data_IF_306418263099
#
_entry.id   IF_306418263099
#
_cell.length_a   1.000
_cell.length_b   1.000
_cell.length_c   1.000
_cell.angle_alpha   90.00
_cell.angle_beta   90.00
_cell.angle_gamma   90.00
#
_symmetry.space_group_name_H-M   'P 1'
#
loop_
_entity.id
_entity.type
_entity.pdbx_description
1 polymer ?
#
# COMPACT_ATOMS: atom_id res chain seq x y z
N UNK A 1 -23.17 -13.30 -11.61
CA UNK A 1 -21.93 -13.88 -12.32
C UNK A 1 -21.92 -12.75 -13.59
N UNK A 2 -23.54 -12.35 -14.36
CA UNK A 2 -23.87 -11.64 -15.09
C UNK A 2 -22.95 -10.12 -15.31
N UNK A 3 -23.19 -9.69 -13.86
CA UNK A 3 -22.68 -8.05 -13.71
C UNK A 3 -20.88 -8.38 -14.43
N UNK A 4 -19.80 -9.27 -13.37
CA UNK A 4 -18.52 -9.64 -13.87
C UNK A 4 -18.28 -10.08 -15.03
N UNK A 5 -19.41 -10.49 -16.49
CA UNK A 5 -19.26 -10.85 -17.80
C UNK A 5 -19.32 -9.03 -18.58
N UNK A 6 -19.81 -8.23 -17.13
CA UNK A 6 -20.61 -6.63 -18.41
C UNK A 6 -19.03 -6.17 -18.25
N UNK A 7 -18.31 -6.11 -17.46
CA UNK A 7 -16.77 -5.67 -17.32
C UNK A 7 -15.94 -6.20 -18.22
N UNK A 8 -16.09 -7.07 -19.32
CA UNK A 8 -15.49 -7.74 -19.90
C UNK A 8 -14.99 -6.76 -21.05
N UNK A 9 -16.06 -5.96 -20.93
CA UNK A 9 -16.33 -4.86 -22.42
C UNK A 9 -14.96 -3.71 -21.83
N UNK A 10 -14.70 -3.57 -20.59
CA UNK A 10 -13.23 -2.77 -20.00
C UNK A 10 -12.36 -3.13 -20.40
N UNK A 11 -12.01 -4.23 -20.58
CA UNK A 11 -10.66 -4.59 -20.71
C UNK A 11 -10.06 -4.00 -22.36
N UNK A 12 -8.99 -3.46 -22.26
CA UNK A 12 -8.01 -3.31 -23.66
C UNK A 12 -7.71 -4.43 -24.23
N UNK A 13 -7.87 -4.86 -25.74
CA UNK A 13 -7.72 -5.81 -26.51
C UNK A 13 -6.95 -5.77 -26.58
N UNK A 14 -5.52 -5.21 -26.30
CA UNK A 14 -3.81 -5.57 -25.97
C UNK A 14 -3.54 -4.49 -25.50
N UNK A 15 -2.01 -4.70 -25.46
CA UNK A 15 -0.76 -4.24 -24.67
C UNK A 15 -0.56 -2.54 -25.27
N UNK A 16 -0.47 -2.75 -26.56
CA UNK A 16 -0.53 -1.21 -27.65
C UNK A 16 -1.70 0.09 -27.13
N UNK A 17 -2.91 -0.96 -26.62
CA UNK A 17 -4.28 -0.17 -26.14
C UNK A 17 -4.38 0.42 -24.77
N UNK A 18 -3.47 -0.11 -23.64
CA UNK A 18 -3.26 0.81 -23.00
C UNK A 18 -2.61 1.90 -22.23
N UNK A 19 -3.49 2.50 -22.03
CA UNK A 19 -3.17 4.78 -21.56
C UNK A 19 -1.30 4.03 -20.85
N UNK A 20 -0.29 5.26 -21.00
CA UNK A 20 0.64 5.23 -20.51
C UNK A 20 0.40 5.78 -19.85
N UNK A 21 0.89 5.64 -18.55
CA UNK A 21 0.58 6.30 -16.82
C UNK A 21 2.30 6.31 -16.02
N UNK A 22 1.89 7.50 -15.50
CA UNK A 22 3.18 7.70 -15.19
C UNK A 22 2.97 7.36 -13.40
N UNK A 23 4.39 7.16 -12.67
CA UNK A 23 4.58 6.99 -10.80
C UNK A 23 3.52 7.26 -9.99
N UNK A 24 3.59 8.67 -10.36
CA UNK A 24 2.72 9.98 -9.53
C UNK A 24 1.40 9.61 -10.35
N UNK A 25 0.92 9.14 -10.77
CA UNK A 25 -0.74 9.14 -11.33
C UNK A 25 -1.22 7.86 -10.21
N UNK A 26 -0.35 6.96 -9.82
CA UNK A 26 -0.86 5.94 -8.53
C UNK A 26 -0.09 6.39 -7.58
N UNK A 27 0.69 7.04 -7.46
CA UNK A 27 1.08 7.53 -5.72
C UNK A 27 0.22 7.96 -4.85
N UNK A 28 0.24 6.91 -3.72
CA UNK A 28 -0.50 6.99 -2.46
C UNK A 28 0.29 7.02 -1.07
N UNK A 29 -0.37 7.79 -0.41
CA UNK A 29 0.08 7.68 1.04
C UNK A 29 -1.07 7.76 2.29
N UNK A 30 -0.20 6.71 3.10
CA UNK A 30 -1.58 6.71 4.08
C UNK A 30 -0.78 6.47 5.58
N UNK A 31 -2.03 7.43 6.32
CA UNK A 31 -0.80 7.62 8.19
C UNK A 31 -1.95 6.76 9.26
N UNK A 32 -0.60 5.65 9.38
CA UNK A 32 -1.28 4.95 10.86
C UNK A 32 -0.95 5.79 11.80
N UNK A 33 -2.50 6.11 12.70
CA UNK A 33 -2.36 7.05 13.70
C UNK A 33 -2.14 6.19 15.12
N UNK A 34 -1.26 6.02 15.17
CA UNK A 34 -0.87 4.71 16.33
C UNK A 34 -0.26 5.63 17.78
N UNK A 35 0.27 7.10 17.27
CA UNK A 35 0.68 7.91 18.61
C UNK A 35 -0.84 8.82 19.04
N UNK A 36 -1.28 9.23 17.77
CA UNK A 36 -2.36 9.99 17.65
C UNK A 36 -3.79 9.20 18.22
N UNK A 37 -3.58 8.09 18.01
CA UNK A 37 -5.28 7.24 18.59
C UNK A 37 -5.02 5.82 19.21
N UNK A 38 -5.23 5.88 20.56
CA UNK A 38 -4.66 4.81 21.51
C UNK A 38 -5.42 3.56 21.15
N UNK A 39 -6.74 3.41 21.14
CA UNK A 39 -7.79 2.82 20.89
C UNK A 39 -7.62 1.86 19.62
N UNK A 40 -7.10 2.51 18.61
CA UNK A 40 -6.30 1.86 17.35
C UNK A 40 -5.06 1.01 17.69
N UNK A 41 -3.92 1.40 17.97
CA UNK A 41 -2.89 1.16 18.44
C UNK A 41 -2.86 -0.03 19.22
N UNK A 42 -3.62 -0.59 20.04
CA UNK A 42 -4.00 -2.01 20.79
C UNK A 42 -4.20 -3.02 19.98
N UNK A 43 -4.57 -2.80 18.80
CA UNK A 43 -4.51 -3.92 17.58
C UNK A 43 -3.23 -3.76 16.66
N UNK A 44 -2.70 -3.19 17.43
CA UNK A 44 -1.17 -3.47 17.06
C UNK A 44 -0.01 -3.36 17.77
N UNK A 45 -0.33 -4.04 18.65
CA UNK A 45 0.21 -4.47 19.96
C UNK A 45 0.51 -5.70 20.02
N UNK A 46 1.54 -6.05 20.66
CA UNK A 46 2.24 -7.18 21.00
C UNK A 46 1.93 -7.44 23.02
N UNK A 47 1.90 -8.38 23.50
CA UNK A 47 1.93 -8.46 24.71
C UNK A 47 2.90 -7.51 25.31
N UNK A 48 4.18 -7.58 25.14
CA UNK A 48 5.52 -6.74 25.19
C UNK A 48 5.35 -5.13 24.93
N UNK A 49 4.16 -4.92 24.47
CA UNK A 49 4.12 -3.22 24.12
C UNK A 49 5.05 -2.90 22.88
N UNK A 50 5.30 -3.92 21.84
CA UNK A 50 5.77 -3.65 20.86
C UNK A 50 4.71 -3.87 19.73
N UNK A 51 5.03 -2.78 18.31
CA UNK A 51 4.49 -2.90 17.61
C UNK A 51 4.23 -4.15 16.72
N UNK A 52 3.13 -4.91 16.20
CA UNK A 52 3.08 -6.47 15.76
C UNK A 52 3.35 -6.18 13.93
N UNK A 53 4.50 -6.81 13.87
CA UNK A 53 5.02 -6.38 12.93
C UNK A 53 4.25 -7.09 11.37
N UNK A 54 3.08 -8.04 11.96
CA UNK A 54 2.65 -8.73 10.78
C UNK A 54 1.61 -7.98 10.59
N UNK A 55 1.34 -7.18 11.66
CA UNK A 55 -0.49 -6.07 11.08
C UNK A 55 0.58 -5.11 10.13
N UNK A 56 1.26 -4.54 10.54
CA UNK A 56 2.27 -3.94 9.41
C UNK A 56 2.19 -4.33 7.86
N UNK A 57 2.52 -5.68 7.98
CA UNK A 57 2.83 -6.60 6.55
C UNK A 57 1.27 -6.51 6.01
N UNK A 58 0.15 -6.40 6.66
CA UNK A 58 -1.09 -6.58 6.28
C UNK A 58 -1.39 -5.71 5.60
N UNK A 59 -1.04 -4.34 6.25
CA UNK A 59 -1.65 -2.82 5.69
C UNK A 59 -0.74 -2.74 4.65
N UNK A 60 0.32 -2.76 4.33
CA UNK A 60 1.33 -2.75 3.23
C UNK A 60 0.67 -3.54 2.29
N UNK A 61 0.11 -4.67 1.90
CA UNK A 61 -0.31 -5.54 1.38
C UNK A 61 -1.74 -5.23 0.28
N UNK A 62 -2.54 -4.41 1.81
CA UNK A 62 -3.32 -3.30 1.42
C UNK A 62 -3.30 -2.53 0.42
N UNK A 63 -2.17 -1.56 1.45
CA UNK A 63 -1.96 -0.24 0.23
C UNK A 63 -1.51 -0.38 -1.07
N UNK A 64 -0.76 -1.58 -1.03
CA UNK A 64 -0.05 -2.42 -2.78
C UNK A 64 -1.26 -2.51 -3.67
N UNK A 65 -2.12 -3.33 -2.97
CA UNK A 65 -3.59 -3.86 -4.05
C UNK A 65 -3.78 -1.82 -3.96
N UNK A 66 -4.49 -1.40 -3.23
CA UNK A 66 -4.70 0.08 -3.60
C UNK A 66 -4.37 0.83 -4.34
N UNK A 67 -2.61 0.58 -4.91
CA UNK A 67 -1.57 1.53 -5.52
C UNK A 67 -2.18 0.64 -6.87
N UNK A 68 -2.17 -0.62 -7.16
CA UNK A 68 -2.61 -1.18 -8.16
C UNK A 68 -3.73 -0.96 -8.87
N UNK A 69 -4.93 -1.03 -8.21
CA UNK A 69 -6.54 -0.44 -8.76
C UNK A 69 -6.47 1.25 -8.80
N UNK A 70 -5.94 1.89 -7.99
CA UNK A 70 -5.27 3.24 -8.58
C UNK A 70 -4.63 3.39 -9.86
N UNK A 71 -3.82 3.00 -10.10
CA UNK A 71 -2.90 2.75 -11.28
C UNK A 71 -3.89 2.17 -13.14
N UNK A 72 -4.19 1.53 -12.64
CA UNK A 72 -5.48 0.63 -13.44
C UNK A 72 -6.82 1.21 -13.19
N UNK A 73 -6.80 1.86 -12.51
CA UNK A 73 -8.55 2.70 -13.18
C UNK A 73 -9.06 3.34 -14.10
N UNK A 74 -10.00 3.12 -14.60
CA UNK A 74 -10.76 3.27 -15.88
C UNK A 74 -11.97 4.20 -15.53
N UNK A 75 -11.87 5.23 -15.34
CA UNK A 75 -12.77 6.99 -15.14
C UNK A 75 -14.31 6.26 -15.40
N UNK A 76 -14.38 5.96 -16.95
CA UNK A 76 -15.61 5.17 -17.29
C UNK A 76 -16.51 4.12 -16.38
N UNK A 77 -15.91 3.42 -16.04
CA UNK A 77 -16.10 1.94 -15.70
C UNK A 77 -16.44 2.20 -13.59
N UNK A 78 -17.81 2.36 -13.31
CA UNK A 78 -17.64 2.28 -11.64
C UNK A 78 -16.79 0.89 -11.02
N UNK A 79 -16.66 -0.01 -11.52
CA UNK A 79 -15.96 -0.91 -11.18
C UNK A 79 -15.04 -1.36 -11.68
N UNK A 80 -13.72 -1.88 -11.15
CA UNK A 80 -12.26 -2.56 -11.74
C UNK A 80 -12.72 -3.59 -12.76
N UNK A 81 -12.37 -4.13 -13.79
CA UNK A 81 -13.02 -5.30 -14.54
C UNK A 81 -11.43 -6.58 -14.08
N UNK A 82 -10.46 -5.73 -13.23
CA UNK A 82 -9.27 -6.39 -13.25
C UNK A 82 -9.29 -7.05 -11.53
N UNK A 83 -9.35 -8.50 -11.48
CA UNK A 83 -8.39 -8.97 -10.21
C UNK A 83 -7.31 -8.88 -10.02
N UNK A 84 -6.87 -8.06 -8.66
CA UNK A 84 -5.32 -8.09 -8.66
C UNK A 84 -4.96 -8.96 -7.56
N UNK A 85 -4.01 -9.31 -7.33
CA UNK A 85 -3.46 -10.73 -6.12
C UNK A 85 -1.90 -10.35 -6.05
N UNK A 86 -1.62 -10.56 -4.97
CA UNK A 86 -0.45 -10.35 -4.57
C UNK A 86 0.32 -12.01 -5.08
N UNK A 87 1.21 -11.42 -6.09
CA UNK A 87 2.24 -12.76 -6.43
C UNK A 87 3.52 -13.56 -5.82
N UNK A 88 3.94 -12.43 -5.46
CA UNK A 88 5.52 -11.94 -4.98
C UNK A 88 5.59 -11.09 -3.96
N UNK A 89 6.17 -11.23 -2.94
CA UNK A 89 7.08 -9.64 -2.09
C UNK A 89 9.10 -10.30 -2.23
N UNK A 90 9.47 -9.71 -2.80
CA UNK A 90 10.88 -9.62 -3.41
C UNK A 90 11.64 -9.38 -2.00
N UNK A 91 11.81 -8.29 -1.52
CA UNK A 91 12.37 -7.68 -0.68
C UNK A 91 11.81 -6.79 0.62
N UNK A 92 11.82 -7.22 1.58
CA UNK A 92 11.72 -6.08 2.91
C UNK A 92 12.68 -6.10 3.72
N UNK A 93 13.09 -4.62 4.07
CA UNK A 93 14.15 -4.07 4.29
C UNK A 93 14.00 -3.14 5.55
N UNK A 94 14.35 -3.69 6.55
CA UNK A 94 13.97 -2.15 7.95
C UNK A 94 15.38 -1.77 8.41
N UNK A 95 14.98 -0.77 8.34
CA UNK A 95 16.78 -0.13 8.80
C UNK A 95 16.69 0.75 10.33
N UNK A 96 15.48 0.54 10.58
CA UNK A 96 15.25 0.43 12.37
C UNK A 96 14.98 -0.49 13.11
N UNK A 97 15.34 -1.00 14.17
CA UNK A 97 15.37 -2.34 14.98
C UNK A 97 13.95 -2.56 15.29
N UNK A 98 13.60 -1.53 15.60
CA UNK A 98 12.30 -1.31 16.64
C UNK A 98 11.45 -0.21 16.01
N UNK A 99 9.78 -0.52 15.94
CA UNK A 99 8.90 0.56 15.64
C UNK A 99 8.14 1.50 16.87
N UNK A 100 8.51 2.59 17.17
CA UNK A 100 7.76 2.94 18.34
C UNK A 100 6.02 3.04 18.46
N UNK A 101 5.18 2.08 19.11
CA UNK A 101 4.09 2.33 19.28
C UNK A 101 3.08 3.37 19.66
N UNK A 102 3.93 4.42 19.80
CA UNK A 102 3.15 5.73 20.88
C UNK A 102 3.41 7.01 19.39
N UNK A 103 4.30 6.60 18.32
CA UNK A 103 4.53 7.23 16.84
C UNK A 103 3.64 6.52 15.89
N UNK A 104 2.97 7.92 15.09
CA UNK A 104 2.46 7.56 13.63
C UNK A 104 3.40 6.99 12.87
N UNK A 105 2.80 6.23 11.73
CA UNK A 105 3.76 5.42 10.86
C UNK A 105 3.06 6.61 9.64
N UNK A 106 3.96 6.75 8.27
CA UNK A 106 3.73 6.85 7.02
C UNK A 106 3.86 5.78 6.31
N UNK A 107 3.09 5.76 5.36
CA UNK A 107 3.04 4.87 4.51
C UNK A 107 3.26 5.60 3.08
N UNK A 108 3.84 5.26 2.30
CA UNK A 108 3.94 5.52 0.45
C UNK A 108 4.22 4.85 0.08
N UNK A 109 3.88 4.67 -1.54
CA UNK A 109 4.18 3.85 -2.37
C UNK A 109 3.49 4.17 -3.40
N UNK A 110 4.18 3.79 -5.04
CA UNK A 110 3.67 3.67 -6.88
C UNK A 110 3.75 2.47 -7.37
N UNK A 111 3.30 2.45 -7.88
CA UNK A 111 3.85 1.32 -9.31
C UNK A 111 5.12 2.18 -9.75
N UNK A 112 6.22 1.52 -10.07
CA UNK A 112 7.04 1.48 -10.46
C UNK A 112 7.65 0.68 -11.82
N UNK A 113 7.01 -0.40 -11.90
CA UNK A 113 7.25 -1.02 -13.57
C UNK A 113 5.91 -2.09 -13.78
N UNK A 114 5.55 -1.83 -14.68
CA UNK A 114 4.79 -2.59 -15.06
C UNK A 114 5.06 -3.92 -16.29
N UNK A 115 4.38 -4.80 -16.63
CA UNK A 115 4.68 -5.99 -17.12
C UNK A 115 3.32 -6.19 -18.14
N UNK A 116 3.35 -7.31 -18.79
CA UNK A 116 1.79 -7.54 -19.28
C UNK A 116 0.90 -8.00 -18.81
N UNK A 117 1.09 -9.03 -17.51
CA UNK A 117 -0.16 -9.34 -16.79
C UNK A 117 0.29 -8.94 -14.94
N UNK A 118 1.67 -8.60 -14.52
CA UNK A 118 2.42 -8.34 -13.72
C UNK A 118 2.49 -6.35 -13.28
N UNK A 119 2.65 -6.01 -11.91
CA UNK A 119 3.10 -4.71 -11.38
C UNK A 119 3.84 -5.30 -10.40
N UNK A 120 5.04 -4.34 -10.39
CA UNK A 120 6.17 -3.70 -9.43
C UNK A 120 5.58 -2.51 -8.67
N UNK A 121 5.56 -3.02 -7.36
CA UNK A 121 5.02 -1.65 -6.30
C UNK A 121 6.14 -1.83 -5.36
N UNK A 122 6.32 -0.27 -5.53
CA UNK A 122 7.02 0.45 -4.64
C UNK A 122 6.33 1.11 -3.38
N UNK A 123 7.04 0.86 -2.17
CA UNK A 123 6.83 1.62 -1.12
C UNK A 123 7.67 1.54 -0.14
N UNK A 124 7.69 2.42 1.11
CA UNK A 124 8.04 2.83 2.31
C UNK A 124 7.04 3.17 2.71
N UNK A 125 7.82 2.99 4.14
CA UNK A 125 7.66 3.10 5.79
C UNK A 125 8.01 4.24 6.50
N UNK A 126 7.68 5.68 6.88
CA UNK A 126 8.40 6.11 7.51
C UNK A 126 8.11 6.69 9.26
N UNK A 127 8.84 6.57 9.87
CA UNK A 127 8.25 6.59 11.60
C UNK A 127 9.61 7.71 12.11
N UNK A 128 8.68 8.93 12.20
CA UNK A 128 9.66 10.53 12.92
C UNK A 128 10.31 9.96 14.02
N UNK A 129 11.73 9.91 13.78
CA UNK A 129 12.00 9.57 15.20
C UNK A 129 11.71 11.27 16.26
N UNK A 130 10.96 10.91 17.52
CA UNK A 130 11.37 12.14 18.56
C UNK A 130 12.69 12.16 19.19
N UNK A 131 13.15 13.49 18.23
CA UNK A 131 14.46 13.67 19.41
C UNK A 131 13.88 13.91 20.63
N UNK A 132 14.26 13.34 21.72
CA UNK A 132 13.91 13.88 23.17
C UNK A 132 15.41 14.70 23.62
N UNK A 133 14.45 15.99 23.45
CA UNK A 133 15.72 16.49 23.85
C UNK A 133 15.97 16.79 25.28
N UNK A 134 17.10 15.69 25.35
CA UNK A 134 18.53 15.58 26.84
C UNK A 134 18.10 17.26 27.21
N UNK A 135 17.46 18.13 27.63
CA UNK A 135 18.12 19.03 28.49
C UNK A 135 18.20 18.59 29.79
N UNK A 136 19.43 19.07 30.27
CA UNK A 136 19.54 18.44 31.81
C UNK A 136 18.73 19.23 32.58
#
# INVERSE_FOLDING_TARGET
MEERKLLSSFLAESQKALPSRRMKDSYTEVLLPLGSQPELREKYLTVQNTVRFGRILEDLDSLGVLICYKHTKIHSAKMSPLSIVTALVDKIDMCKKSLSPEQDIKFSGHVSWVGKTSMEVKMQMFQASICKSTHP
#
